data_IF_088229917832
#
_entry.id   IF_088229917832
#
_cell.length_a   1.000
_cell.length_b   1.000
_cell.length_c   1.000
_cell.angle_alpha   90.00
_cell.angle_beta   90.00
_cell.angle_gamma   90.00
#
_symmetry.space_group_name_H-M   'P 1'
#
loop_
_entity.id
_entity.type
_entity.pdbx_description
1 polymer ?
#
# COMPACT_ATOMS: atom_id res chain seq x y z
N UNK A 1 12.60 18.05 6.96
CA UNK A 1 11.39 17.39 8.17
C UNK A 1 12.51 17.46 9.16
N UNK A 2 11.33 17.61 10.14
CA UNK A 2 11.73 17.88 11.81
C UNK A 2 11.65 16.81 12.61
N UNK A 3 12.82 16.04 13.05
CA UNK A 3 13.38 15.19 13.51
C UNK A 3 12.45 14.48 14.72
N UNK A 4 11.89 13.26 14.45
CA UNK A 4 11.08 12.65 15.82
C UNK A 4 11.96 12.54 16.67
N UNK A 5 11.92 13.55 17.78
CA UNK A 5 12.22 12.75 19.39
C UNK A 5 11.65 11.15 20.12
N UNK A 6 12.21 10.50 20.61
CA UNK A 6 11.71 9.65 21.48
C UNK A 6 10.18 9.43 22.23
N UNK A 7 10.52 10.85 23.39
CA UNK A 7 9.31 11.31 23.75
C UNK A 7 8.06 11.62 22.75
N UNK A 8 8.18 12.11 21.89
CA UNK A 8 7.18 12.86 20.58
C UNK A 8 6.70 11.05 20.28
N UNK A 9 8.02 10.05 19.28
CA UNK A 9 7.60 8.79 18.38
C UNK A 9 6.57 7.59 19.96
N UNK A 10 6.87 7.81 21.03
CA UNK A 10 6.72 7.18 22.40
C UNK A 10 4.91 7.46 21.97
N UNK A 11 4.67 9.20 22.50
CA UNK A 11 3.27 9.58 22.61
C UNK A 11 2.16 9.01 21.45
N UNK A 12 2.89 9.33 20.38
CA UNK A 12 2.38 9.03 19.09
C UNK A 12 1.69 7.41 18.78
N UNK A 13 2.71 6.81 19.43
CA UNK A 13 2.46 5.30 19.56
C UNK A 13 1.68 4.91 20.06
N UNK A 14 1.69 5.30 21.65
CA UNK A 14 0.76 5.24 22.59
C UNK A 14 -0.71 5.38 22.11
N UNK A 15 -0.42 6.71 21.59
CA UNK A 15 -1.95 7.27 20.92
C UNK A 15 -2.88 6.27 20.12
N UNK A 16 -1.92 6.06 19.48
CA UNK A 16 -2.36 4.88 18.07
C UNK A 16 -2.58 3.46 18.89
N UNK A 17 -1.87 2.78 19.82
CA UNK A 17 -2.48 1.52 20.27
C UNK A 17 -3.98 1.75 20.96
N UNK A 18 -4.07 2.71 21.68
CA UNK A 18 -5.21 3.06 22.46
C UNK A 18 -6.35 2.31 21.84
N UNK A 19 -7.17 2.06 22.51
CA UNK A 19 -8.59 1.71 22.32
C UNK A 19 -9.45 2.60 21.84
N UNK A 20 -10.03 2.14 20.38
CA UNK A 20 -10.77 3.53 19.73
C UNK A 20 -11.74 4.39 20.16
N UNK A 21 -12.38 3.50 21.09
CA UNK A 21 -13.33 4.34 22.16
C UNK A 21 -13.11 5.33 22.59
N UNK A 22 -11.90 5.30 23.73
CA UNK A 22 -10.92 6.51 24.18
C UNK A 22 -10.04 7.10 23.75
N UNK A 23 -9.92 6.93 22.12
CA UNK A 23 -8.93 7.55 21.26
C UNK A 23 -9.31 9.25 21.08
N UNK A 24 -8.69 9.98 21.50
CA UNK A 24 -9.17 11.38 20.75
C UNK A 24 -8.50 11.61 19.74
N UNK A 25 -9.17 13.14 18.88
CA UNK A 25 -9.07 12.70 17.62
C UNK A 25 -7.59 13.53 17.22
N UNK A 26 -6.86 12.67 16.16
CA UNK A 26 -5.55 13.29 15.35
C UNK A 26 -5.10 14.50 15.58
N UNK A 27 -6.13 15.77 15.71
CA UNK A 27 -5.77 16.85 15.86
C UNK A 27 -5.48 17.30 17.05
N UNK A 28 -5.88 16.54 17.94
CA UNK A 28 -5.40 17.02 19.30
C UNK A 28 -4.01 15.97 19.86
N UNK A 29 -3.74 15.24 19.12
CA UNK A 29 -2.62 14.87 19.27
C UNK A 29 -1.34 15.31 18.46
N UNK A 30 -1.72 15.72 17.58
CA UNK A 30 -0.88 17.22 16.52
C UNK A 30 -0.56 18.02 16.87
N UNK A 31 -1.63 18.99 18.11
CA UNK A 31 -1.56 20.04 18.63
C UNK A 31 -0.28 19.54 19.54
N UNK A 32 -0.45 18.49 20.53
CA UNK A 32 -0.21 18.35 21.93
C UNK A 32 1.80 18.13 21.76
N UNK A 33 1.93 17.13 19.93
CA UNK A 33 3.13 17.00 19.58
C UNK A 33 3.68 18.41 18.96
N UNK A 34 2.82 19.71 18.85
CA UNK A 34 3.30 20.91 17.84
C UNK A 34 3.59 19.83 16.42
N UNK A 35 2.61 19.54 15.73
CA UNK A 35 3.01 19.00 14.76
C UNK A 35 1.55 18.91 13.69
N UNK A 36 2.03 19.13 12.73
CA UNK A 36 0.41 18.79 11.73
C UNK A 36 0.04 17.20 12.09
N UNK A 37 -1.35 16.91 11.46
CA UNK A 37 -2.05 15.67 11.83
C UNK A 37 -1.22 14.49 10.66
N UNK A 38 -1.16 15.61 9.46
CA UNK A 38 -0.40 14.75 8.62
C UNK A 38 1.04 14.31 8.87
N UNK A 39 1.70 15.12 9.62
CA UNK A 39 3.13 14.54 9.67
C UNK A 39 2.75 13.52 10.97
N UNK A 40 1.68 13.42 11.86
CA UNK A 40 0.99 12.30 12.70
C UNK A 40 0.98 11.35 11.97
N UNK A 41 0.08 11.00 10.97
CA UNK A 41 -0.28 10.19 10.36
C UNK A 41 1.10 9.61 9.02
N UNK A 42 2.02 10.32 8.80
CA UNK A 42 3.08 10.00 8.06
C UNK A 42 4.10 9.00 9.03
N UNK A 43 4.06 9.85 10.42
CA UNK A 43 4.71 8.68 11.17
C UNK A 43 4.44 7.55 11.50
N UNK A 44 2.88 7.61 11.75
CA UNK A 44 2.33 6.47 12.16
C UNK A 44 2.40 5.36 10.83
N UNK A 45 2.17 6.00 9.79
CA UNK A 45 2.11 5.06 8.73
C UNK A 45 3.87 4.20 8.25
N UNK A 46 4.94 4.90 8.80
CA UNK A 46 6.35 4.16 8.45
C UNK A 46 6.45 3.19 10.12
N UNK A 47 5.72 3.66 11.20
CA UNK A 47 6.39 2.64 12.07
C UNK A 47 5.09 1.78 12.53
N UNK A 48 4.42 2.15 12.23
CA UNK A 48 2.89 1.04 12.34
C UNK A 48 2.90 -0.03 11.16
N UNK A 49 2.40 -1.29 11.01
CA UNK A 49 2.01 -2.39 9.94
C UNK A 49 0.97 -1.97 9.62
N UNK A 50 0.75 -2.15 8.46
CA UNK A 50 -1.15 -2.19 7.67
C UNK A 50 -1.88 -3.14 8.78
N UNK A 51 -2.92 -2.64 9.22
CA UNK A 51 -4.00 -3.55 10.18
C UNK A 51 -3.92 -3.09 11.73
N UNK A 52 -2.77 -2.37 11.83
CA UNK A 52 -2.92 -1.99 13.23
C UNK A 52 -2.43 -0.14 13.06
N UNK A 53 -3.21 0.47 12.66
CA UNK A 53 -3.28 1.69 12.17
C UNK A 53 -4.47 2.25 12.53
N UNK A 54 -4.50 3.94 13.66
CA UNK A 54 -5.83 3.97 14.18
C UNK A 54 -7.01 4.65 13.31
N UNK A 55 -6.69 4.03 11.93
CA UNK A 55 -7.83 4.76 11.08
C UNK A 55 -8.13 3.83 10.41
N UNK A 56 -9.46 3.68 10.15
CA UNK A 56 -9.89 2.47 8.84
C UNK A 56 -8.83 2.43 7.50
N UNK A 57 -8.44 1.24 6.97
CA UNK A 57 -7.87 1.65 6.28
C UNK A 57 -8.86 0.52 5.21
N UNK A 58 -9.19 1.22 4.48
CA UNK A 58 -10.17 0.74 3.53
C UNK A 58 -8.85 0.34 2.68
N UNK A 59 -9.20 -1.44 2.51
CA UNK A 59 -8.40 -2.26 1.69
C UNK A 59 -8.51 -1.73 0.25
N UNK A 60 -6.90 -1.74 -0.18
CA UNK A 60 -6.88 -1.02 -1.64
C UNK A 60 -7.69 -1.32 -2.99
N UNK A 61 -8.18 -2.55 -2.71
CA UNK A 61 -9.07 -3.45 -3.28
C UNK A 61 -10.52 -3.50 -1.77
N UNK A 62 -11.40 -3.33 -2.35
CA UNK A 62 -12.30 -3.33 -1.81
C UNK A 62 -13.29 -5.06 -1.19
N UNK A 63 -13.85 -5.08 -0.34
CA UNK A 63 -14.33 -6.56 -0.58
C UNK A 63 -15.14 -7.19 -1.33
N UNK A 64 -15.90 -6.48 -1.47
CA UNK A 64 -16.93 -6.32 -3.04
C UNK A 64 -16.33 -6.19 -4.33
N UNK A 65 -15.33 -5.69 -4.59
CA UNK A 65 -14.59 -5.76 -5.55
C UNK A 65 -14.04 -6.90 -5.51
N UNK A 66 -13.02 -7.51 -4.51
CA UNK A 66 -12.18 -8.85 -4.55
C UNK A 66 -13.69 -9.76 -4.86
N UNK A 67 -14.80 -9.77 -3.58
CA UNK A 67 -15.24 -10.73 -4.43
C UNK A 67 -16.13 -10.90 -5.55
N UNK A 68 -16.54 -9.66 -6.65
CA UNK A 68 -16.57 -9.42 -7.78
C UNK A 68 -15.30 -10.22 -8.41
N UNK A 69 -14.59 -10.04 -8.27
CA UNK A 69 -13.64 -11.18 -9.22
C UNK A 69 -13.36 -12.60 -8.59
N UNK A 70 -13.72 -12.72 -8.05
CA UNK A 70 -13.65 -14.41 -6.89
C UNK A 70 -14.67 -14.86 -7.47
N UNK A 71 -16.14 -14.45 -7.49
CA UNK A 71 -16.99 -15.58 -7.84
C UNK A 71 -17.40 -15.31 -9.52
N UNK A 72 -16.89 -14.31 -10.24
CA UNK A 72 -16.80 -14.15 -11.78
C UNK A 72 -18.32 -12.85 -11.33
N UNK A 73 -18.85 -12.33 -10.86
CA UNK A 73 -19.97 -10.96 -10.60
C UNK A 73 -20.37 -10.24 -11.12
N UNK A 74 -19.18 -10.83 -12.01
CA UNK A 74 -18.61 -9.47 -13.15
C UNK A 74 -17.32 -8.04 -12.32
N UNK A 75 -16.68 -7.63 -13.79
CA UNK A 75 -16.12 -6.62 -13.37
C UNK A 75 -16.16 -5.31 -12.49
N UNK A 76 -15.17 -4.99 -11.67
CA UNK A 76 -15.73 -3.88 -10.52
C UNK A 76 -15.99 -2.48 -11.88
N UNK A 77 -17.05 -1.49 -11.44
CA UNK A 77 -16.86 -0.48 -12.36
C UNK A 77 -16.39 0.72 -12.20
N UNK A 78 -15.39 0.58 -11.13
CA UNK A 78 -14.68 1.89 -10.17
C UNK A 78 -12.95 1.69 -11.03
N UNK A 79 -13.06 0.47 -11.62
CA UNK A 79 -11.46 0.12 -12.23
C UNK A 79 -11.40 -0.29 -13.69
N UNK A 80 -10.16 0.21 -13.97
CA UNK A 80 -10.30 -0.52 -15.80
C UNK A 80 -9.86 -2.02 -15.46
N UNK A 81 -10.25 -2.05 -16.45
CA UNK A 81 -10.30 -3.73 -16.90
C UNK A 81 -8.43 -4.52 -16.98
N UNK A 82 -7.70 -3.55 -17.29
CA UNK A 82 -6.50 -4.04 -17.43
C UNK A 82 -6.26 -3.80 -15.83
N UNK A 83 -6.36 -3.38 -14.82
CA UNK A 83 -5.40 -3.15 -13.70
C UNK A 83 -6.52 -4.72 -12.59
N UNK A 84 -7.55 -4.71 -13.03
CA UNK A 84 -8.30 -5.81 -12.65
C UNK A 84 -7.47 -7.19 -13.12
N UNK A 85 -6.79 -7.32 -14.57
CA UNK A 85 -6.58 -8.22 -14.89
C UNK A 85 -4.98 -8.61 -14.42
N UNK A 86 -3.96 -7.54 -14.31
CA UNK A 86 -3.03 -7.54 -13.15
C UNK A 86 -3.26 -7.82 -11.41
N UNK A 87 -4.81 -7.36 -11.50
CA UNK A 87 -4.91 -7.93 -9.78
C UNK A 87 -5.00 -9.38 -9.78
N UNK A 88 -5.78 -10.04 -10.96
CA UNK A 88 -6.06 -11.54 -11.18
C UNK A 88 -4.62 -12.23 -11.28
N UNK A 89 -3.90 -11.89 -11.89
CA UNK A 89 -2.35 -11.97 -12.41
C UNK A 89 -1.59 -12.28 -11.16
N UNK A 90 -1.16 -11.35 -10.08
CA UNK A 90 -0.85 -11.01 -9.13
C UNK A 90 -1.30 -12.22 -8.01
N UNK A 91 -2.69 -12.09 -7.41
CA UNK A 91 -3.50 -13.24 -7.07
C UNK A 91 -3.66 -14.41 -7.09
N UNK A 92 -3.27 -14.93 -8.69
CA UNK A 92 -2.87 -16.07 -8.70
C UNK A 92 -4.79 -16.91 -8.59
N UNK A 93 -5.87 -16.33 -8.96
CA UNK A 93 -7.44 -16.46 -8.83
C UNK A 93 -7.30 -17.65 -10.43
N UNK A 94 -6.05 -18.48 -10.36
CA UNK A 94 -6.52 -19.70 -11.41
C UNK A 94 -5.87 -21.01 -10.63
N UNK A 95 -6.76 -21.60 -9.51
CA UNK A 95 -6.83 -22.60 -9.14
C UNK A 95 -5.20 -23.13 -8.38
N UNK A 96 -5.20 -22.36 -7.42
CA UNK A 96 -4.37 -23.42 -6.54
C UNK A 96 -4.51 -22.52 -5.37
N UNK A 97 -5.95 -23.57 -4.68
CA UNK A 97 -6.01 -24.11 -3.14
C UNK A 97 -4.85 -24.69 -2.64
N UNK A 98 -3.78 -23.85 -1.73
CA UNK A 98 -3.68 -24.68 -0.21
C UNK A 98 -2.85 -23.74 0.04
N UNK A 99 -3.20 -22.96 1.68
CA UNK A 99 -2.29 -22.93 3.02
C UNK A 99 -2.65 -21.41 3.22
N UNK A 100 -3.53 -21.52 4.29
CA UNK A 100 -3.67 -21.20 5.68
C UNK A 100 -2.98 -19.51 6.09
N UNK A 101 -4.32 -18.79 6.45
CA UNK A 101 -4.27 -17.42 6.42
C UNK A 101 -3.45 -16.24 7.50
N UNK A 102 -1.63 -17.02 7.64
CA UNK A 102 -0.92 -16.31 8.10
C UNK A 102 -0.03 -16.09 6.79
N UNK A 103 -0.14 -16.98 6.00
CA UNK A 103 1.14 -16.29 4.75
C UNK A 103 0.72 -16.28 3.40
N UNK A 104 -0.58 -15.32 3.74
CA UNK A 104 -1.28 -13.98 2.68
C UNK A 104 -0.48 -13.21 2.83
N UNK A 105 0.50 -12.77 3.97
CA UNK A 105 1.15 -11.48 4.43
C UNK A 105 2.14 -11.16 3.64
N UNK A 106 2.59 -12.27 3.49
CA UNK A 106 4.40 -12.36 2.47
C UNK A 106 4.17 -13.02 1.21
N UNK A 107 3.40 -12.71 0.48
CA UNK A 107 3.54 -13.02 -0.83
C UNK A 107 4.92 -13.18 -1.40
N UNK A 108 5.72 -13.69 -2.36
CA UNK A 108 7.35 -13.45 -3.05
C UNK A 108 7.11 -13.44 -4.10
N UNK A 109 7.27 -11.96 -4.74
CA UNK A 109 7.35 -11.51 -6.21
C UNK A 109 8.09 -12.29 -6.88
N UNK A 110 8.35 -12.29 -8.22
CA UNK A 110 9.56 -12.65 -9.21
C UNK A 110 10.05 -11.52 -9.60
N UNK A 111 11.83 -11.20 -9.76
CA UNK A 111 12.06 -10.01 -10.38
C UNK A 111 11.69 -9.52 -11.55
N UNK A 112 10.81 -10.64 -12.34
CA UNK A 112 10.29 -10.28 -13.88
C UNK A 112 9.18 -9.72 -13.23
N UNK A 113 8.33 -10.08 -12.33
CA UNK A 113 6.85 -9.36 -12.35
C UNK A 113 6.93 -8.15 -11.58
N UNK A 114 7.77 -7.78 -10.93
CA UNK A 114 8.22 -6.29 -10.52
C UNK A 114 8.80 -5.24 -11.65
N UNK A 115 9.99 -6.08 -12.55
CA UNK A 115 10.28 -5.46 -13.35
C UNK A 115 8.80 -5.56 -13.88
N UNK A 116 7.85 -5.99 -14.66
CA UNK A 116 7.15 -5.06 -15.78
C UNK A 116 6.28 -4.52 -15.02
N UNK A 117 5.71 -4.71 -13.76
CA UNK A 117 4.83 -3.61 -12.99
C UNK A 117 5.59 -2.48 -12.51
N UNK A 118 6.62 -2.18 -12.55
CA UNK A 118 7.41 -1.10 -12.87
C UNK A 118 8.05 -0.17 -13.58
N UNK A 119 7.90 -1.03 -14.98
CA UNK A 119 7.89 -0.38 -15.82
C UNK A 119 9.68 -0.82 -16.10
N UNK A 120 10.66 -1.34 -15.58
CA UNK A 120 11.83 -1.12 -15.39
C UNK A 120 12.20 -2.66 -16.33
N UNK A 121 13.64 -2.62 -16.21
CA UNK A 121 14.29 -3.86 -16.66
C UNK A 121 14.80 -4.77 -15.84
N UNK A 122 14.81 -6.26 -15.81
CA UNK A 122 15.10 -7.04 -14.41
C UNK A 122 16.59 -6.61 -13.93
N UNK A 123 17.56 -6.09 -14.61
CA UNK A 123 18.99 -5.44 -14.07
C UNK A 123 18.57 -4.09 -13.09
N UNK A 124 17.79 -3.14 -13.34
CA UNK A 124 17.18 -1.94 -12.77
C UNK A 124 16.53 -2.51 -11.11
N UNK A 125 15.88 -3.96 -11.48
CA UNK A 125 15.52 -4.40 -10.06
C UNK A 125 16.52 -4.58 -9.39
N UNK A 126 17.26 -5.37 -10.07
CA UNK A 126 18.74 -5.95 -9.13
C UNK A 126 19.63 -4.67 -8.65
N UNK A 127 19.60 -3.49 -9.27
CA UNK A 127 20.44 -2.46 -8.52
C UNK A 127 19.32 -1.85 -7.53
N UNK A 128 17.95 -1.98 -7.55
CA UNK A 128 17.26 -1.41 -6.44
C UNK A 128 17.28 -2.64 -5.32
N UNK A 129 17.58 -4.20 -5.40
CA UNK A 129 17.62 -5.06 -4.41
C UNK A 129 19.19 -4.67 -3.48
N UNK A 130 20.13 -4.78 -4.58
CA UNK A 130 21.28 -4.40 -4.09
C UNK A 130 21.53 -2.97 -3.28
N UNK A 131 20.63 -2.12 -3.74
CA UNK A 131 20.51 -0.46 -2.67
C UNK A 131 19.67 -0.65 -1.66
N UNK A 132 19.00 -1.83 -1.39
CA UNK A 132 18.07 -1.53 -0.19
C UNK A 132 16.72 -1.26 -0.50
N UNK A 133 16.49 -0.41 -1.53
CA UNK A 133 15.45 -0.13 -2.06
C UNK A 133 14.06 -1.26 -1.98
N UNK A 134 14.79 -2.50 -2.49
CA UNK A 134 13.81 -3.66 -2.40
C UNK A 134 14.40 -4.47 -1.25
N UNK A 135 13.21 -5.52 -1.04
CA UNK A 135 13.70 -6.21 0.05
C UNK A 135 13.71 -8.04 -0.58
N UNK A 136 14.34 -8.78 -0.44
CA UNK A 136 14.05 -10.35 -0.87
C UNK A 136 13.12 -11.11 0.12
N UNK A 137 12.43 -11.80 -0.13
CA UNK A 137 11.59 -12.97 0.31
C UNK A 137 11.54 -13.90 -0.22
N UNK A 138 11.37 -15.36 0.54
CA UNK A 138 11.60 -16.70 -0.27
C UNK A 138 11.68 -16.95 -1.47
N UNK A 139 13.02 -15.68 -1.84
CA UNK A 139 13.63 -16.22 -3.31
C UNK A 139 12.94 -15.29 -4.47
N UNK A 140 12.02 -14.74 -4.18
CA UNK A 140 12.09 -13.14 -4.57
C UNK A 140 11.82 -12.31 -4.18
N UNK A 141 11.03 -11.01 -4.39
CA UNK A 141 10.77 -9.71 -3.64
C UNK A 141 9.89 -9.53 -3.09
N UNK A 142 9.82 -9.07 -1.54
CA UNK A 142 8.70 -8.83 -0.90
C UNK A 142 7.65 -7.96 -1.39
N UNK A 143 6.37 -8.39 -1.32
CA UNK A 143 5.03 -7.73 -1.58
C UNK A 143 5.29 -6.18 -0.76
N UNK A 144 5.65 -6.38 0.34
CA UNK A 144 5.55 -5.61 1.26
C UNK A 144 6.54 -4.45 0.81
N UNK A 145 7.47 -4.78 0.74
CA UNK A 145 9.19 -3.84 0.02
C UNK A 145 8.51 -3.09 -1.37
N UNK A 146 7.67 -4.09 -2.21
CA UNK A 146 7.50 -3.37 -3.54
C UNK A 146 6.41 -2.50 -3.18
N UNK A 147 5.73 -2.19 -1.97
CA UNK A 147 4.61 -1.41 -1.87
C UNK A 147 5.38 -0.20 -1.11
N UNK A 148 6.83 -0.36 -0.33
CA UNK A 148 7.27 0.46 0.27
C UNK A 148 8.29 1.68 -0.65
N UNK A 149 8.44 0.37 -1.64
CA UNK A 149 9.17 1.38 -2.64
C UNK A 149 8.03 2.24 -3.58
N UNK A 150 6.78 2.15 -3.64
CA UNK A 150 5.92 3.26 -4.22
C UNK A 150 5.77 4.13 -3.49
N UNK A 151 5.91 3.75 -1.81
CA UNK A 151 5.53 5.11 -1.11
C UNK A 151 7.06 5.84 -1.13
N UNK A 152 8.13 5.43 -0.79
CA UNK A 152 9.61 6.08 -0.42
C UNK A 152 10.28 6.40 -1.38
N UNK A 153 10.55 5.94 -2.66
CA UNK A 153 11.33 5.78 -3.66
C UNK A 153 10.54 6.29 -5.12
N UNK A 154 9.19 6.99 -5.08
CA UNK A 154 8.68 7.05 -5.82
C UNK A 154 9.75 7.52 -7.48
N UNK A 155 10.53 8.28 -7.29
CA UNK A 155 11.30 8.98 -7.93
C UNK A 155 12.31 7.47 -8.68
N UNK A 156 11.90 6.71 -8.69
CA UNK A 156 13.14 5.38 -9.17
C UNK A 156 11.93 4.77 -10.20
N UNK A 157 10.65 4.56 -10.19
CA UNK A 157 10.10 4.45 -11.38
C UNK A 157 9.66 5.80 -12.26
N UNK A 158 9.79 4.90 -12.98
CA UNK A 158 9.84 6.14 -14.38
C UNK A 158 7.90 6.29 -14.77
N UNK A 159 7.48 6.97 -13.91
CA UNK A 159 6.26 6.68 -13.88
C UNK A 159 5.27 7.77 -15.18
N UNK A 160 6.09 8.61 -15.67
CA UNK A 160 5.14 9.57 -16.12
C UNK A 160 5.12 8.64 -17.99
N UNK A 161 6.21 7.85 -17.70
CA UNK A 161 6.24 7.15 -19.45
C UNK A 161 5.61 5.86 -19.41
N UNK A 162 4.75 5.30 -18.07
CA UNK A 162 4.38 4.20 -18.12
C UNK A 162 3.03 4.50 -18.83
N UNK A 163 2.21 3.40 -19.37
CA UNK A 163 0.93 2.96 -19.87
C UNK A 163 -0.03 3.94 -18.69
N UNK A 164 -1.25 4.64 -19.04
CA UNK A 164 -1.96 4.86 -17.98
C UNK A 164 -2.54 3.71 -16.62
N UNK A 165 -3.45 2.58 -17.57
CA UNK A 165 -2.98 1.32 -16.97
C UNK A 165 -2.19 1.06 -15.98
N UNK A 166 -0.87 1.15 -16.07
CA UNK A 166 0.23 0.68 -15.05
C UNK A 166 0.27 1.65 -13.54
N UNK A 167 -0.11 2.78 -14.89
CA UNK A 167 -0.13 4.43 -13.53
C UNK A 167 -0.92 3.82 -12.51
N UNK A 168 -2.46 3.60 -12.89
CA UNK A 168 -3.42 3.23 -11.98
C UNK A 168 -3.00 2.17 -11.30
N UNK A 169 -2.47 0.62 -11.71
CA UNK A 169 -2.08 -0.04 -10.62
C UNK A 169 -1.26 0.30 -9.45
N UNK A 170 0.08 1.29 -9.90
CA UNK A 170 0.98 1.74 -9.12
C UNK A 170 0.23 2.65 -8.33
N UNK A 171 -0.49 3.62 -8.16
CA UNK A 171 -1.39 4.52 -7.68
C UNK A 171 -2.34 3.52 -6.67
N UNK A 172 -3.34 2.08 -7.21
CA UNK A 172 -3.68 1.78 -6.02
C UNK A 172 -3.14 1.16 -5.02
N UNK A 173 -1.74 0.60 -5.62
CA UNK A 173 -0.49 -0.12 -5.13
C UNK A 173 0.35 1.12 -3.51
N UNK A 174 -0.30 2.30 -3.57
CA UNK A 174 0.24 3.35 -2.90
C UNK A 174 1.72 4.14 -3.72
N UNK A 175 1.72 4.43 -4.93
CA UNK A 175 2.36 5.38 -5.56
C UNK A 175 1.44 7.32 -5.34
N UNK A 176 2.45 8.06 -5.23
CA UNK A 176 1.64 9.19 -4.92
C UNK A 176 1.19 9.75 -6.31
N UNK A 177 0.41 9.94 -7.04
CA UNK A 177 -0.27 10.54 -7.75
C UNK A 177 -1.81 11.28 -7.56
N UNK A 178 -1.58 12.47 -7.44
CA UNK A 178 -3.09 13.00 -7.38
C UNK A 178 -3.95 13.43 -8.49
N UNK A 179 -3.18 13.42 -9.53
CA UNK A 179 -4.09 13.97 -10.72
C UNK A 179 -4.36 12.38 -11.69
N UNK A 180 -4.28 11.17 -10.94
CA UNK A 180 -4.79 10.16 -11.54
C UNK A 180 -6.03 10.03 -10.45
N UNK A 181 -7.88 10.19 -10.96
CA UNK A 181 -8.48 9.98 -10.22
C UNK A 181 -8.79 8.58 -10.27
N UNK A 182 -8.24 7.71 -9.57
CA UNK A 182 -8.36 6.36 -9.33
C UNK A 182 -9.62 6.53 -7.76
N UNK A 183 -10.40 5.93 -7.86
CA UNK A 183 -11.35 5.89 -6.49
C UNK A 183 -10.45 4.96 -5.47
N UNK A 184 -9.40 5.99 -5.23
CA UNK A 184 -8.98 5.37 -3.82
C UNK A 184 -10.06 5.24 -3.09
N UNK A 185 -10.47 4.38 -2.24
CA UNK A 185 -11.23 3.95 -1.39
C UNK A 185 -11.76 5.12 -0.74
N UNK A 186 -13.30 5.43 -0.77
CA UNK A 186 -12.45 6.90 0.35
C UNK A 186 -12.88 6.77 1.15
N UNK A 187 -12.04 7.87 2.05
CA UNK A 187 -12.59 7.79 3.88
C UNK A 187 -13.41 7.61 3.96
N UNK A 188 -14.21 8.77 3.42
CA UNK A 188 -15.45 9.68 3.66
C UNK A 188 -16.41 8.98 3.01
N UNK A 189 -16.85 7.72 3.57
CA UNK A 189 -17.97 7.10 4.03
C UNK A 189 -18.85 6.04 3.98
N UNK A 190 -18.07 5.73 5.52
CA UNK A 190 -18.32 5.45 6.70
C UNK A 190 -18.96 5.78 7.82
N UNK A 191 -19.24 7.18 7.40
CA UNK A 191 -20.66 8.56 8.32
C UNK A 191 -21.03 8.71 7.37
N UNK A 192 -22.55 7.92 6.70
CA UNK A 192 -23.37 8.21 6.46
C UNK A 192 -24.75 6.70 6.74
#
# INVERSE_FOLDING_TARGET
>A
MRNWTTKEAKLALEWARGPEKERSHIDEIAERLNRSARAVQEFLRRVLPEGQRPWPEKPRWSEDEIAGLQFDRGNPPSRSTAAIKQYAKRHNYNGRTESSDEDSERSALTVTQVAADLGLSRASVYRLLKRGALRRFKGGVAETSFCDLLREHPEAIPYSTLPRDQREWLVLNGYPDPSLSVKRPSVRGLLD
#
